data_IF_228340083442
#
_entry.id   IF_228340083442
#
_cell.length_a   1.000
_cell.length_b   1.000
_cell.length_c   1.000
_cell.angle_alpha   90.00
_cell.angle_beta   90.00
_cell.angle_gamma   90.00
#
_symmetry.space_group_name_H-M   'P 1'
#
loop_
_entity.id
_entity.type
_entity.pdbx_description
1 polymer ?
#
# COMPACT_ATOMS: atom_id res chain seq x y z
N UNK A 1 3.84 -12.23 -0.50
CA UNK A 1 3.52 -10.68 -0.59
C UNK A 1 4.68 -9.89 -0.57
N UNK A 2 5.11 -9.27 -0.92
CA UNK A 2 6.44 -7.98 -0.46
C UNK A 2 5.41 -7.00 -0.02
N UNK A 3 6.54 -6.45 1.06
CA UNK A 3 5.72 -5.02 1.16
C UNK A 3 6.99 -3.95 1.57
N UNK A 4 7.00 -2.93 1.90
CA UNK A 4 8.19 -1.70 2.22
C UNK A 4 7.35 -0.95 3.82
N UNK A 5 8.15 -0.67 4.26
CA UNK A 5 8.82 -0.30 5.36
C UNK A 5 10.17 1.05 5.28
N UNK A 6 10.04 2.22 6.44
CA UNK A 6 10.84 2.78 6.23
C UNK A 6 11.95 2.48 7.25
N UNK A 7 11.44 1.98 8.59
CA UNK A 7 12.64 1.13 9.24
C UNK A 7 12.44 -0.08 9.86
N UNK A 8 14.00 -0.65 10.66
CA UNK A 8 13.58 -1.90 10.99
C UNK A 8 12.45 -1.56 12.40
N UNK A 9 12.56 -0.65 12.67
CA UNK A 9 11.16 -0.78 14.24
C UNK A 9 9.99 -1.25 13.08
N UNK A 10 9.21 -0.50 12.55
CA UNK A 10 8.53 -0.69 11.43
C UNK A 10 8.46 -2.41 11.42
N UNK A 11 9.15 -2.68 10.66
CA UNK A 11 9.20 -4.15 10.34
C UNK A 11 9.17 -5.33 11.31
N UNK A 12 9.96 -4.72 12.35
CA UNK A 12 9.17 -5.36 13.62
C UNK A 12 7.55 -4.98 13.61
N UNK A 13 7.23 -4.18 14.12
CA UNK A 13 5.97 -4.40 15.02
C UNK A 13 5.02 -4.45 13.46
N UNK A 14 5.49 -5.05 11.83
CA UNK A 14 4.39 -5.51 11.02
C UNK A 14 4.89 -6.73 10.91
N UNK A 15 6.02 -7.68 11.60
CA UNK A 15 6.38 -9.16 11.42
C UNK A 15 4.79 -10.20 11.70
N UNK A 16 3.70 -9.82 12.40
CA UNK A 16 2.90 -10.27 12.69
C UNK A 16 2.35 -10.42 11.61
N UNK A 17 1.98 -9.93 10.67
CA UNK A 17 0.91 -9.76 9.27
C UNK A 17 1.68 -10.64 8.22
N UNK A 18 2.95 -11.61 8.55
CA UNK A 18 3.65 -12.48 8.30
C UNK A 18 3.44 -12.43 6.25
N UNK A 19 4.28 -11.37 6.07
CA UNK A 19 4.75 -10.78 4.56
C UNK A 19 5.51 -11.62 4.23
N UNK A 20 5.72 -12.50 3.23
CA UNK A 20 6.82 -13.27 2.53
C UNK A 20 8.05 -12.19 2.39
N UNK A 21 8.31 -11.35 2.13
CA UNK A 21 9.50 -10.57 2.46
C UNK A 21 9.09 -8.70 2.83
N UNK A 22 9.58 -8.16 3.88
CA UNK A 22 9.80 -6.74 4.39
C UNK A 22 10.87 -6.10 4.09
N UNK A 23 10.51 -5.29 2.91
CA UNK A 23 11.98 -4.60 2.81
C UNK A 23 11.94 -3.04 3.70
N UNK A 24 12.98 -2.87 3.88
CA UNK A 24 13.29 -1.31 4.90
C UNK A 24 14.00 -0.91 3.95
N UNK A 25 13.16 0.08 3.24
CA UNK A 25 13.30 1.00 2.39
C UNK A 25 14.54 2.48 2.45
N UNK A 26 15.05 2.55 3.59
CA UNK A 26 16.63 3.24 4.30
C UNK A 26 17.54 2.60 3.81
N UNK A 27 17.78 0.81 3.73
CA UNK A 27 18.93 0.26 3.64
C UNK A 27 18.47 -0.47 2.09
N UNK A 28 17.37 -0.87 1.71
CA UNK A 28 17.21 -1.50 0.73
C UNK A 28 16.89 -1.24 -0.47
N UNK A 29 17.56 -1.04 -1.50
CA UNK A 29 16.44 -0.24 -2.58
C UNK A 29 15.61 -1.58 -3.32
N UNK A 30 13.97 -1.23 -3.05
CA UNK A 30 12.72 -2.02 -3.64
C UNK A 30 12.83 -2.90 -5.28
N UNK A 31 13.54 -1.53 -6.06
CA UNK A 31 13.33 -2.08 -7.14
C UNK A 31 14.60 -3.20 -7.42
N UNK A 32 15.83 -3.39 -6.98
CA UNK A 32 16.64 -4.27 -6.66
C UNK A 32 15.74 -5.60 -6.40
N UNK A 33 14.89 -5.66 -5.30
CA UNK A 33 14.57 -6.43 -4.76
C UNK A 33 13.31 -7.57 -5.96
N UNK A 34 12.71 -6.43 -6.44
CA UNK A 34 11.87 -6.69 -7.57
C UNK A 34 12.48 -7.64 -9.01
N UNK A 35 13.46 -7.15 -9.01
CA UNK A 35 14.56 -7.73 -10.21
C UNK A 35 15.05 -9.07 -9.82
N UNK A 36 15.39 -9.55 -8.55
CA UNK A 36 16.21 -10.37 -7.88
C UNK A 36 14.49 -11.43 -7.71
N UNK A 37 13.48 -10.90 -7.44
CA UNK A 37 12.52 -12.10 -7.20
C UNK A 37 11.58 -12.40 -8.63
N UNK A 38 11.64 -11.39 -9.53
CA UNK A 38 11.16 -11.18 -10.86
C UNK A 38 12.39 -12.85 -11.97
N UNK A 39 13.37 -12.75 -11.39
CA UNK A 39 14.88 -13.27 -12.19
C UNK A 39 14.63 -14.88 -11.15
N UNK A 40 14.17 -15.11 -10.19
CA UNK A 40 13.66 -16.25 -9.55
C UNK A 40 12.48 -16.75 -9.82
N UNK A 41 11.73 -16.04 -10.62
CA UNK A 41 10.23 -16.94 -10.96
C UNK A 41 9.58 -16.32 -10.31
N UNK A 42 9.81 -15.52 -9.09
CA UNK A 42 8.56 -15.14 -8.08
C UNK A 42 7.99 -13.87 -8.36
N UNK A 43 8.38 -13.29 -9.26
CA UNK A 43 7.76 -11.70 -9.65
C UNK A 43 6.60 -11.61 -9.38
N UNK A 44 6.10 -10.23 -9.21
CA UNK A 44 5.05 -9.48 -8.57
C UNK A 44 3.87 -9.31 -9.59
N UNK A 45 2.89 -9.87 -9.69
CA UNK A 45 1.48 -9.62 -10.48
C UNK A 45 1.05 -8.80 -10.72
N UNK A 46 0.51 -7.84 -8.74
CA UNK A 46 -0.03 -6.61 -8.45
C UNK A 46 0.46 -6.38 -7.69
N UNK A 47 1.00 -4.72 -8.09
CA UNK A 47 1.05 -3.69 -7.29
C UNK A 47 0.44 -2.82 -6.58
N UNK A 48 0.25 -2.42 -5.66
CA UNK A 48 -0.90 -1.30 -5.01
C UNK A 48 0.28 -0.50 -4.16
N UNK A 49 0.81 0.69 -4.91
CA UNK A 49 1.00 2.16 -4.94
C UNK A 49 0.30 3.32 -4.24
N UNK A 50 0.63 3.46 -2.89
CA UNK A 50 0.55 4.94 -2.30
C UNK A 50 1.69 6.36 -2.31
N UNK A 51 3.24 5.57 -2.80
CA UNK A 51 3.83 6.68 -2.68
C UNK A 51 4.23 7.63 -4.31
N UNK A 52 3.86 6.66 -5.63
CA UNK A 52 4.20 7.35 -6.74
C UNK A 52 5.62 8.05 -6.28
N UNK A 53 5.87 9.05 -7.87
CA UNK A 53 7.33 9.46 -8.13
C UNK A 53 8.10 8.19 -8.34
N UNK A 54 9.55 9.14 -8.09
CA UNK A 54 10.59 7.92 -8.51
C UNK A 54 10.55 6.39 -8.01
N UNK A 55 9.86 6.02 -7.49
CA UNK A 55 10.05 4.48 -7.09
C UNK A 55 8.91 4.11 -7.47
N UNK A 56 7.69 4.43 -8.33
CA UNK A 56 6.98 3.96 -9.36
C UNK A 56 7.80 3.68 -10.42
N UNK A 57 8.61 4.98 -10.75
CA UNK A 57 9.28 4.94 -11.94
C UNK A 57 10.72 3.77 -11.93
N UNK A 58 10.93 3.91 -11.24
CA UNK A 58 12.53 2.31 -10.30
C UNK A 58 11.59 0.82 -10.49
N UNK A 59 10.54 0.73 -9.69
CA UNK A 59 10.09 -0.42 -10.05
C UNK A 59 9.31 -1.09 -11.04
N UNK A 60 8.53 -0.39 -11.96
CA UNK A 60 7.61 -0.67 -12.56
C UNK A 60 8.04 -2.23 -13.58
N UNK A 61 9.29 -1.67 -14.12
CA UNK A 61 10.32 -2.40 -14.99
C UNK A 61 10.03 -3.48 -14.42
N UNK A 62 10.47 -4.40 -13.16
CA UNK A 62 10.71 -5.57 -12.65
C UNK A 62 9.41 -6.35 -12.12
N UNK A 63 8.02 -5.78 -12.70
CA UNK A 63 7.38 -6.71 -12.63
C UNK A 63 6.64 -7.61 -13.50
N UNK A 64 5.79 -8.46 -13.46
CA UNK A 64 5.57 -10.11 -14.21
C UNK A 64 5.07 -9.26 -15.76
N UNK A 65 5.11 -10.29 -16.95
CA UNK A 65 4.12 -10.50 -17.86
C UNK A 65 2.70 -10.16 -17.66
N UNK A 66 2.35 -9.00 -18.12
CA UNK A 66 0.52 -8.87 -18.10
C UNK A 66 0.44 -8.09 -16.67
N UNK A 67 1.33 -7.70 -15.59
CA UNK A 67 1.18 -6.89 -14.58
C UNK A 67 0.06 -6.00 -14.75
N UNK A 68 -0.04 -5.61 -13.04
CA UNK A 68 -1.03 -4.71 -12.88
C UNK A 68 -0.28 -3.61 -11.66
N UNK A 69 -0.18 -2.14 -12.36
CA UNK A 69 0.67 -1.65 -11.25
C UNK A 69 -0.83 -0.34 -10.89
N UNK A 70 -1.55 -0.42 -9.73
CA UNK A 70 -2.46 0.01 -9.21
C UNK A 70 -2.09 1.49 -8.28
N UNK A 71 -2.21 2.70 -8.77
CA UNK A 71 -2.20 3.75 -8.10
C UNK A 71 -3.24 4.16 -7.36
N UNK A 72 -2.96 4.42 -5.92
CA UNK A 72 -4.28 5.02 -5.29
C UNK A 72 -3.86 6.09 -4.27
N UNK A 73 -2.42 6.65 -4.68
CA UNK A 73 -2.19 7.92 -3.90
C UNK A 73 -0.85 8.55 -4.77
N UNK A 74 0.29 9.32 -4.39
CA UNK A 74 1.15 9.93 -4.87
C UNK A 74 1.83 10.92 -3.66
N UNK A 75 2.08 10.32 -2.54
CA UNK A 75 2.78 10.91 -1.54
C UNK A 75 4.09 11.30 -1.72
N UNK A 76 4.74 10.52 -2.11
CA UNK A 76 6.40 10.95 -2.43
C UNK A 76 6.48 11.54 -3.64
N UNK A 77 5.32 11.65 -4.35
CA UNK A 77 5.51 12.69 -5.67
C UNK A 77 4.44 12.56 -6.68
N UNK A 78 4.04 13.59 -7.51
CA UNK A 78 3.14 13.19 -8.81
C UNK A 78 3.77 13.07 -9.93
N UNK A 79 5.21 13.09 -10.10
CA UNK A 79 5.86 12.99 -11.45
C UNK A 79 6.74 11.67 -11.54
N UNK A 80 6.89 10.58 -12.14
CA UNK A 80 7.60 9.96 -12.25
C UNK A 80 8.52 9.80 -14.15
N UNK A 81 9.86 8.69 -14.51
CA UNK A 81 9.67 8.83 -15.71
C UNK A 81 10.13 7.25 -16.33
N UNK A 82 9.21 6.73 -16.94
CA UNK A 82 8.82 5.75 -17.30
C UNK A 82 9.62 5.16 -18.68
N UNK A 83 10.61 4.00 -19.02
CA UNK A 83 10.58 3.50 -20.39
C UNK A 83 9.47 3.23 -20.67
N UNK A 84 8.70 3.37 -22.09
CA UNK A 84 7.48 3.08 -22.39
C UNK A 84 8.32 1.63 -23.20
N UNK A 85 8.96 1.24 -23.64
CA UNK A 85 9.30 -0.47 -23.81
C UNK A 85 8.62 -1.41 -23.23
N UNK A 86 9.22 -1.40 -21.95
CA UNK A 86 9.28 -2.05 -21.02
C UNK A 86 7.47 -2.23 -20.55
N UNK A 87 6.81 -0.97 -20.99
CA UNK A 87 5.20 -1.64 -20.20
C UNK A 87 4.90 -1.46 -21.60
N UNK A 88 5.25 -1.59 -22.92
CA UNK A 88 4.00 -2.58 -23.92
C UNK A 88 4.77 -3.89 -24.41
N UNK A 89 5.97 -3.90 -24.27
CA UNK A 89 6.59 -5.62 -24.16
C UNK A 89 6.26 -6.34 -23.03
N UNK A 90 5.66 -5.86 -22.46
CA UNK A 90 5.35 -6.78 -20.64
C UNK A 90 3.59 -6.81 -20.51
N UNK A 91 3.55 -5.85 -21.15
CA UNK A 91 1.58 -5.58 -21.38
C UNK A 91 1.52 -5.27 -19.63
N UNK A 92 2.37 -4.67 -19.17
CA UNK A 92 1.98 -3.72 -17.95
C UNK A 92 0.99 -2.91 -18.10
N UNK A 93 0.00 -2.99 -16.74
CA UNK A 93 -1.35 -2.09 -17.01
C UNK A 93 -1.13 -1.26 -15.90
N UNK A 94 -1.24 0.36 -15.99
CA UNK A 94 -1.29 1.18 -14.95
C UNK A 94 -2.67 1.86 -14.68
N UNK A 95 -3.11 1.67 -13.73
CA UNK A 95 -4.34 1.59 -12.88
C UNK A 95 -4.54 3.05 -11.87
N UNK A 96 -5.03 3.87 -12.38
CA UNK A 96 -5.51 4.83 -11.59
C UNK A 96 -6.72 4.17 -10.51
N UNK A 97 -6.50 4.59 -9.26
CA UNK A 97 -7.94 4.51 -8.38
C UNK A 97 -8.40 5.36 -7.11
N UNK A 98 -9.28 5.98 -7.57
CA UNK A 98 -9.64 6.53 -5.95
C UNK A 98 -11.35 6.58 -6.21
N UNK A 99 -11.16 6.77 -4.84
CA UNK A 99 -13.20 6.65 -4.18
C UNK A 99 -13.88 7.67 -4.08
N UNK A 100 -12.51 8.94 -3.70
CA UNK A 100 -13.36 9.94 -3.24
C UNK A 100 -14.07 10.90 -4.76
N UNK A 101 -14.06 10.52 -5.61
CA UNK A 101 -14.38 10.77 -7.40
C UNK A 101 -15.51 9.64 -7.53
N UNK A 102 -15.90 8.95 -6.85
CA UNK A 102 -16.67 7.85 -7.61
C UNK A 102 -18.55 8.29 -7.27
N UNK A 103 -19.05 7.82 -8.07
CA UNK A 103 -20.95 8.24 -8.19
C UNK A 103 -21.21 7.45 -6.69
N UNK A 104 -22.39 8.30 -6.20
CA UNK A 104 -22.89 7.17 -5.16
C UNK A 104 -23.16 5.76 -5.19
N UNK A 105 -23.46 5.92 -6.32
CA UNK A 105 -23.93 4.25 -7.07
C UNK A 105 -23.04 3.36 -6.81
N UNK A 106 -21.19 4.10 -7.39
CA UNK A 106 -20.61 3.17 -7.56
C UNK A 106 -20.07 2.98 -6.08
N UNK A 107 -19.80 3.62 -5.19
CA UNK A 107 -19.39 3.88 -3.71
C UNK A 107 -20.49 2.93 -2.98
N UNK A 108 -21.63 2.59 -3.35
CA UNK A 108 -22.70 1.55 -2.68
C UNK A 108 -22.62 0.12 -3.11
N UNK A 109 -22.09 -0.17 -4.39
CA UNK A 109 -21.47 -1.24 -5.07
C UNK A 109 -20.34 -1.67 -4.25
N UNK A 110 -19.20 -1.21 -4.40
CA UNK A 110 -18.22 -1.34 -3.25
C UNK A 110 -18.46 -1.57 -1.83
N UNK A 111 -19.44 -0.77 -1.30
CA UNK A 111 -19.06 -1.11 0.37
C UNK A 111 -20.46 -2.74 0.00
N UNK A 112 -21.07 -2.35 -0.67
CA UNK A 112 -22.04 -3.84 -0.83
C UNK A 112 -21.45 -5.19 -0.82
N UNK A 113 -20.33 -5.14 -2.00
CA UNK A 113 -19.08 -5.99 -1.90
C UNK A 113 -18.41 -6.25 -0.67
N UNK A 114 -18.02 -5.20 -0.01
CA UNK A 114 -17.02 -5.29 1.12
C UNK A 114 -17.85 -6.02 2.25
N UNK A 115 -19.03 -6.05 2.02
CA UNK A 115 -19.77 -6.47 3.58
C UNK A 115 -19.85 -7.47 2.89
N UNK A 116 -20.12 -8.24 1.96
CA UNK A 116 -20.35 -9.08 1.26
C UNK A 116 -19.51 -10.55 1.43
N UNK A 117 -17.96 -9.83 1.32
CA UNK A 117 -16.98 -10.49 0.79
C UNK A 117 -15.54 -10.45 1.93
N UNK A 118 -16.02 -9.34 2.61
CA UNK A 118 -14.09 -8.70 3.80
C UNK A 118 -15.07 -9.21 4.70
N UNK A 119 -16.44 -8.55 5.70
CA UNK A 119 -17.16 -8.17 6.58
C UNK A 119 -17.30 -9.73 7.20
N UNK A 120 -16.87 -10.85 6.96
CA UNK A 120 -17.16 -12.11 7.54
C UNK A 120 -16.15 -12.45 7.68
N UNK A 121 -14.72 -11.95 7.28
CA UNK A 121 -13.42 -12.14 7.58
C UNK A 121 -12.97 -11.59 8.16
N UNK A 122 -13.63 -10.44 9.16
CA UNK A 122 -13.05 -9.01 9.61
C UNK A 122 -14.20 -10.05 11.31
N UNK A 123 -15.41 -10.51 11.16
CA UNK A 123 -15.86 -11.05 12.07
C UNK A 123 -15.37 -12.23 12.47
N UNK A 124 -14.53 -13.29 12.08
CA UNK A 124 -14.17 -14.49 12.27
C UNK A 124 -12.49 -13.91 12.73
N UNK A 125 -12.39 -11.93 12.74
CA UNK A 125 -11.23 -12.00 13.54
C UNK A 125 -9.56 -12.33 12.22
N UNK A 126 -10.12 -13.00 11.30
CA UNK A 126 -8.77 -13.13 10.23
C UNK A 126 -8.36 -11.80 10.03
N UNK A 127 -9.22 -11.11 9.46
CA UNK A 127 -9.22 -9.55 8.95
C UNK A 127 -9.03 -8.65 10.74
N UNK A 128 -7.87 -8.04 10.95
CA UNK A 128 -7.80 -6.91 12.09
C UNK A 128 -7.24 -6.25 11.58
N UNK A 129 -7.92 -5.10 12.01
CA UNK A 129 -7.42 -3.71 11.65
C UNK A 129 -6.00 -3.20 12.91
N UNK A 130 -5.16 -2.84 12.22
CA UNK A 130 -3.91 -2.46 13.31
C UNK A 130 -4.51 -0.96 14.03
N UNK A 131 -4.61 -0.80 15.60
CA UNK A 131 -4.54 0.25 15.63
C UNK A 131 -3.53 0.70 16.63
N UNK A 132 -3.33 1.89 16.12
CA UNK A 132 -1.66 2.27 16.65
C UNK A 132 -2.03 2.96 18.31
N UNK A 133 -2.85 3.85 18.47
CA UNK A 133 -3.60 4.69 19.82
C UNK A 133 -4.92 4.93 19.62
N UNK A 134 -5.32 5.14 20.22
CA UNK A 134 -6.81 5.37 20.50
C UNK A 134 -6.92 6.87 21.18
N UNK A 135 -7.40 7.91 21.02
CA UNK A 135 -7.48 9.48 21.61
C UNK A 135 -9.26 9.51 21.89
N UNK A 136 -9.30 10.12 22.59
CA UNK A 136 -10.61 11.29 23.01
C UNK A 136 -10.50 12.54 21.67
N UNK A 137 -11.85 12.75 21.46
CA UNK A 137 -11.73 13.72 20.19
C UNK A 137 -10.95 14.80 20.55
N UNK A 138 -11.13 15.26 22.31
CA UNK A 138 -10.58 16.94 22.80
C UNK A 138 -9.16 16.65 22.31
N UNK A 139 -8.07 15.41 22.10
CA UNK A 139 -6.78 15.23 21.67
C UNK A 139 -6.79 15.22 20.29
N UNK A 140 -7.66 15.36 19.56
CA UNK A 140 -7.23 15.25 18.33
C UNK A 140 -5.93 15.87 17.63
N UNK A 141 -5.81 16.89 18.30
CA UNK A 141 -4.22 17.70 17.76
C UNK A 141 -2.84 17.10 18.03
N UNK A 142 -3.00 16.24 19.10
CA UNK A 142 -1.73 15.13 19.43
C UNK A 142 -1.98 13.65 18.37
N UNK A 143 -3.12 13.49 17.93
CA UNK A 143 -3.25 12.73 17.34
C UNK A 143 -3.05 12.80 15.67
N UNK A 144 -3.18 13.75 15.78
CA UNK A 144 -2.33 14.74 13.78
C UNK A 144 -0.96 14.76 14.47
N UNK A 145 -0.69 15.16 15.22
CA UNK A 145 1.03 15.38 15.70
C UNK A 145 1.76 14.03 15.12
N UNK A 146 0.94 13.28 15.95
CA UNK A 146 1.63 11.62 15.61
C UNK A 146 1.64 11.21 14.03
N UNK A 147 0.49 11.49 13.29
CA UNK A 147 0.60 11.34 11.85
C UNK A 147 1.49 12.23 11.19
N UNK A 148 1.53 13.69 11.65
CA UNK A 148 2.76 14.05 10.84
C UNK A 148 4.43 14.13 11.30
N UNK A 149 4.47 13.19 12.30
CA UNK A 149 5.92 12.60 12.71
C UNK A 149 6.15 11.54 12.17
N UNK A 150 4.96 10.47 11.56
CA UNK A 150 5.10 9.50 10.86
C UNK A 150 5.65 8.48 11.68
N UNK A 151 4.72 8.34 12.83
CA UNK A 151 5.21 7.45 14.09
C UNK A 151 4.33 6.26 14.31
N UNK A 152 3.22 6.84 13.57
CA UNK A 152 1.95 5.46 13.87
C UNK A 152 2.33 4.62 12.71
N UNK A 153 2.20 3.21 13.62
CA UNK A 153 1.79 2.05 12.49
C UNK A 153 0.45 1.24 12.85
N UNK A 154 -0.21 1.82 11.59
CA UNK A 154 -1.95 1.49 11.60
C UNK A 154 -2.50 2.62 12.12
N UNK A 155 -3.70 2.32 12.43
CA UNK A 155 -4.59 3.79 12.44
C UNK A 155 -4.68 4.17 14.02
N UNK A 156 -4.58 5.77 13.81
CA UNK A 156 -5.06 6.53 14.93
C UNK A 156 -6.42 6.79 15.05
N UNK A 157 -6.91 6.29 16.28
CA UNK A 157 -8.62 6.30 16.76
C UNK A 157 -9.25 7.16 17.59
N UNK A 158 -9.95 8.47 16.85
CA UNK A 158 -10.48 9.33 17.68
C UNK A 158 -11.98 8.76 18.47
N UNK A 159 -11.74 8.89 19.74
CA UNK A 159 -13.58 8.35 20.15
C UNK A 159 -14.36 10.27 20.03
N UNK A 160 -15.47 9.35 20.08
CA UNK A 160 -16.60 10.48 20.53
C UNK A 160 -17.54 10.24 21.32
N UNK A 161 -17.46 10.41 22.62
CA UNK A 161 -18.37 10.30 23.52
C UNK A 161 -19.44 11.00 23.94
#
# INVERSE_FOLDING_TARGET
VITTVLTDEFAEKIKHLNADRVVVTTREDISLVLKEELEAGHGVDVAIDCLGGEIMGKCIHFLKHGARWIMIAALAGTKTEIDLKNIYVRNVRIIGSTLRSRTPAVKAQILAELVEKVWPKVTAGEIRPVIHRVFPITEAEEAHAILQRGENVGKVVLTVE
#
